data_IF_670084411847
#
_entry.id   IF_670084411847
#
_cell.length_a   1.000
_cell.length_b   1.000
_cell.length_c   1.000
_cell.angle_alpha   90.00
_cell.angle_beta   90.00
_cell.angle_gamma   90.00
#
_symmetry.space_group_name_H-M   'P 1'
#
loop_
_entity.id
_entity.type
_entity.pdbx_description
1 polymer ?
#
# COMPACT_ATOMS: atom_id res chain seq x y z
N UNK A 1 3.18 4.28 20.04
CA UNK A 1 2.40 4.30 19.52
C UNK A 1 2.18 3.01 19.10
N UNK A 2 1.01 3.10 19.27
CA UNK A 2 0.10 1.71 18.91
C UNK A 2 -0.16 1.67 17.42
N UNK A 3 0.34 2.35 16.61
CA UNK A 3 0.35 2.53 14.85
C UNK A 3 0.64 0.91 14.35
N UNK A 4 1.75 0.68 15.26
CA UNK A 4 2.24 -0.51 14.90
C UNK A 4 1.88 -1.75 15.26
N UNK A 5 0.62 -1.79 15.89
CA UNK A 5 -0.34 -2.80 16.03
C UNK A 5 -1.60 -2.59 15.06
N UNK A 6 -1.24 -1.71 14.06
CA UNK A 6 -3.08 -1.77 13.04
C UNK A 6 -2.47 -2.90 12.24
N UNK A 7 -3.83 -3.64 12.56
CA UNK A 7 -4.30 -4.46 11.85
C UNK A 7 -4.88 -4.04 10.11
N UNK A 8 -4.32 -5.16 9.44
CA UNK A 8 -4.28 -5.00 7.81
C UNK A 8 -5.98 -5.18 7.44
N UNK A 9 -6.93 -5.24 8.29
CA UNK A 9 -8.46 -5.58 8.43
C UNK A 9 -8.45 -3.93 8.37
N UNK A 10 -8.01 -3.44 9.00
CA UNK A 10 -8.55 -2.42 9.29
C UNK A 10 -7.93 -0.79 8.59
N UNK A 11 -7.17 -1.17 7.61
CA UNK A 11 -6.83 -0.49 6.28
C UNK A 11 -7.93 -0.18 5.79
N UNK A 12 -7.89 0.64 4.19
CA UNK A 12 -8.89 0.98 3.33
C UNK A 12 -8.34 -0.14 2.50
N UNK A 13 -9.09 -0.80 1.82
CA UNK A 13 -8.20 -1.30 0.73
C UNK A 13 -8.61 -0.68 -0.42
N UNK A 14 -7.86 -1.10 -0.97
CA UNK A 14 -8.05 -0.57 -2.67
C UNK A 14 -7.42 -1.37 -3.73
N UNK A 15 -7.72 -0.94 -4.68
CA UNK A 15 -7.23 -1.70 -6.14
C UNK A 15 -6.34 -0.61 -7.32
N UNK A 16 -5.28 -1.69 -7.59
CA UNK A 16 -3.80 -1.04 -8.05
C UNK A 16 -3.66 -2.08 -9.23
N UNK A 17 -3.84 -0.74 -10.16
CA UNK A 17 -3.12 -1.15 -11.42
C UNK A 17 -1.89 -1.22 -11.80
N UNK A 18 -1.19 -1.97 -12.32
CA UNK A 18 0.28 -1.65 -12.34
C UNK A 18 0.91 -1.74 -13.69
N UNK A 19 1.96 -1.32 -14.28
CA UNK A 19 2.22 -1.03 -15.39
C UNK A 19 3.36 -2.28 -15.61
N UNK A 20 4.00 -2.62 -16.87
CA UNK A 20 4.52 -3.63 -17.37
C UNK A 20 5.98 -3.87 -16.32
N UNK A 21 7.13 -3.17 -15.77
CA UNK A 21 7.73 -3.22 -14.88
C UNK A 21 7.06 -3.30 -13.63
N UNK A 22 5.93 -3.33 -13.30
CA UNK A 22 5.25 -3.95 -11.89
C UNK A 22 4.95 -2.28 -11.08
N UNK A 23 5.39 -1.42 -11.58
CA UNK A 23 5.00 -0.15 -10.55
C UNK A 23 3.71 0.25 -10.43
N UNK A 24 2.82 0.78 -9.65
CA UNK A 24 1.59 1.33 -9.38
C UNK A 24 1.54 2.30 -10.86
N UNK A 25 0.23 2.15 -11.40
CA UNK A 25 -0.19 2.99 -12.18
C UNK A 25 -1.13 4.04 -12.00
N UNK A 26 -2.44 3.24 -10.86
CA UNK A 26 -3.66 3.81 -11.10
C UNK A 26 -3.93 2.58 -9.68
N UNK A 27 -4.86 3.61 -9.26
CA UNK A 27 -5.12 3.44 -7.90
C UNK A 27 -6.78 3.56 -7.67
N UNK A 28 -7.66 2.66 -6.96
CA UNK A 28 -9.17 3.13 -6.83
C UNK A 28 -9.42 2.21 -5.92
N UNK A 29 -10.39 3.14 -4.92
CA UNK A 29 -10.96 2.45 -3.58
C UNK A 29 -10.24 3.07 -2.64
N UNK A 30 -11.51 2.98 -1.23
CA UNK A 30 -10.76 3.68 -0.28
C UNK A 30 -11.13 5.33 -0.41
N UNK A 31 -12.29 6.12 -0.98
CA UNK A 31 -12.15 6.99 -1.38
C UNK A 31 -11.17 7.91 -2.56
N UNK A 32 -10.27 7.16 -2.97
CA UNK A 32 -9.52 7.47 -4.02
C UNK A 32 -9.46 6.99 -5.03
N UNK A 33 -9.27 7.67 -6.32
CA UNK A 33 -9.16 7.31 -7.56
C UNK A 33 -8.21 8.29 -8.41
N UNK A 34 -7.75 7.83 -9.21
CA UNK A 34 -6.71 8.08 -10.06
C UNK A 34 -5.42 7.74 -10.34
N UNK A 35 -4.88 8.28 -11.74
CA UNK A 35 -3.45 8.18 -12.14
C UNK A 35 -2.47 7.91 -10.99
N UNK A 36 -1.57 7.21 -10.98
CA UNK A 36 -0.10 7.47 -9.87
C UNK A 36 0.45 7.88 -11.22
N UNK A 37 1.07 9.32 -10.56
CA UNK A 37 1.85 10.59 -11.34
C UNK A 37 3.50 9.91 -10.91
N UNK A 38 3.84 9.18 -9.76
CA UNK A 38 4.77 8.98 -9.15
C UNK A 38 4.77 7.84 -8.11
N UNK A 39 5.50 6.77 -8.37
CA UNK A 39 5.92 5.96 -7.20
C UNK A 39 6.82 5.41 -6.73
N UNK A 40 7.23 5.67 -5.60
CA UNK A 40 9.07 5.29 -5.31
C UNK A 40 8.92 4.12 -4.52
N UNK A 41 9.44 3.13 -4.48
CA UNK A 41 9.93 1.69 -3.93
C UNK A 41 9.70 0.72 -4.77
N UNK A 42 9.78 -0.48 -4.74
CA UNK A 42 9.05 -1.18 -3.45
C UNK A 42 9.82 -0.92 -2.20
N UNK A 43 9.51 -0.77 -1.19
CA UNK A 43 10.39 -1.14 0.25
C UNK A 43 9.92 -2.63 0.97
N UNK A 44 10.32 -3.34 0.66
CA UNK A 44 10.24 -4.66 1.35
C UNK A 44 9.71 -4.65 3.35
N UNK A 45 9.18 -5.25 3.38
CA UNK A 45 8.90 -5.54 4.74
C UNK A 45 8.34 -7.11 4.88
N UNK A 46 9.06 -7.66 6.31
CA UNK A 46 9.12 -8.82 6.27
C UNK A 46 9.34 -9.26 8.50
N UNK A 47 8.17 -9.44 8.45
CA UNK A 47 7.92 -9.46 10.09
C UNK A 47 7.26 -10.50 10.54
N UNK A 48 7.99 -10.93 11.63
CA UNK A 48 7.05 -11.72 11.88
C UNK A 48 6.58 -13.13 12.11
N UNK A 49 8.12 -13.09 10.62
CA UNK A 49 8.12 -15.21 10.72
C UNK A 49 8.15 -16.15 11.52
N UNK A 50 8.10 -15.75 12.73
CA UNK A 50 8.58 -16.67 14.14
C UNK A 50 7.12 -16.86 14.91
N UNK A 51 6.02 -15.94 14.14
CA UNK A 51 4.87 -16.27 14.97
C UNK A 51 3.68 -16.44 13.52
N UNK A 52 2.39 -16.98 14.49
CA UNK A 52 1.03 -17.49 13.69
C UNK A 52 1.09 -16.23 12.61
N UNK A 53 1.18 -15.15 12.76
CA UNK A 53 0.35 -13.83 11.61
C UNK A 53 1.16 -13.29 11.29
N UNK A 54 2.50 -13.62 10.07
CA UNK A 54 3.56 -13.20 9.75
C UNK A 54 3.47 -12.33 8.81
N UNK A 55 3.80 -11.06 8.55
CA UNK A 55 3.60 -9.98 7.74
C UNK A 55 4.70 -9.94 6.57
N UNK A 56 4.00 -9.91 5.31
CA UNK A 56 5.44 -9.98 4.02
C UNK A 56 4.34 -8.96 2.98
N UNK A 57 5.27 -7.86 2.00
CA UNK A 57 4.91 -7.17 1.59
C UNK A 57 5.71 -6.26 0.91
N UNK A 58 5.77 -4.87 0.42
CA UNK A 58 5.80 -4.15 0.33
C UNK A 58 5.60 -2.49 0.45
N UNK A 59 5.95 -1.29 0.94
CA UNK A 59 5.31 -0.23 0.90
C UNK A 59 5.74 0.82 -0.65
N UNK A 60 4.62 1.18 -0.59
CA UNK A 60 5.12 2.43 -2.01
C UNK A 60 4.52 3.76 -1.36
N UNK A 61 5.33 4.70 -2.13
CA UNK A 61 4.54 5.83 -1.92
C UNK A 61 4.65 6.36 -3.09
N UNK A 62 3.22 6.32 -3.31
CA UNK A 62 2.78 7.12 -4.56
C UNK A 62 1.62 8.65 -4.45
N UNK A 63 2.35 9.49 -5.40
CA UNK A 63 1.57 10.45 -5.98
C UNK A 63 0.37 10.01 -6.76
N UNK A 64 -1.05 10.36 -6.22
CA UNK A 64 -2.14 10.24 -6.74
C UNK A 64 -2.65 11.50 -7.49
N UNK A 65 -3.14 11.69 -8.55
CA UNK A 65 -3.17 12.94 -9.25
C UNK A 65 -4.69 13.77 -8.48
N UNK A 66 -4.42 14.70 -8.43
CA UNK A 66 -5.51 15.57 -7.20
C UNK A 66 -5.81 15.11 -5.93
N UNK A 67 -4.87 14.41 -5.68
CA UNK A 67 -5.10 13.65 -4.21
C UNK A 67 -3.92 14.12 -3.23
N UNK A 68 -2.88 13.56 -3.78
CA UNK A 68 -1.92 14.05 -2.79
C UNK A 68 -1.00 12.63 -2.93
N UNK A 69 0.21 12.65 -1.76
CA UNK A 69 0.69 11.47 -1.15
C UNK A 69 0.37 10.62 -0.44
N UNK A 70 0.38 9.35 -0.61
CA UNK A 70 -0.31 8.30 -0.02
C UNK A 70 0.69 7.63 -0.06
N UNK A 71 0.97 6.39 1.05
CA UNK A 71 1.82 5.32 1.40
C UNK A 71 0.69 4.29 1.27
N UNK A 72 1.07 3.33 0.35
CA UNK A 72 0.25 1.68 0.28
C UNK A 72 1.04 0.56 0.51
N UNK A 73 0.13 0.02 1.35
CA UNK A 73 0.59 -1.66 1.60
C UNK A 73 0.45 -2.28 0.59
N UNK A 74 1.03 -3.28 -0.20
CA UNK A 74 0.88 -4.48 -1.00
C UNK A 74 1.02 -5.59 0.30
N UNK A 75 0.37 -6.39 0.12
CA UNK A 75 0.25 -7.69 1.49
C UNK A 75 0.49 -8.92 -0.03
N UNK A 76 1.54 -8.98 0.38
CA UNK A 76 1.92 -10.68 -0.74
C UNK A 76 1.61 -11.64 0.01
N UNK A 77 0.53 -11.75 0.58
CA UNK A 77 0.20 -13.09 1.37
C UNK A 77 -1.39 -13.13 0.91
N UNK A 78 -1.84 -11.87 1.20
CA UNK A 78 -3.06 -11.96 0.29
C UNK A 78 -3.04 -11.37 -0.94
N UNK A 79 -2.20 -11.02 -1.48
CA UNK A 79 -2.14 -10.47 -3.06
C UNK A 79 -3.51 -8.70 -2.86
N UNK A 80 -3.27 -8.56 -1.76
CA UNK A 80 -4.45 -7.30 -1.82
C UNK A 80 -3.54 -5.80 -1.22
N UNK A 81 -3.86 -4.70 -1.47
CA UNK A 81 -3.29 -3.38 -1.31
C UNK A 81 -4.13 -3.10 -0.49
N UNK A 82 -4.02 -1.89 0.35
CA UNK A 82 -4.48 -1.19 1.19
C UNK A 82 -3.03 0.45 1.25
N UNK A 83 -4.44 1.59 1.90
CA UNK A 83 -3.70 2.65 2.14
C UNK A 83 -3.41 2.50 3.62
N UNK A 84 -1.98 2.68 3.76
CA UNK A 84 -1.49 2.57 5.13
C UNK A 84 -1.61 4.08 5.62
N UNK A 85 -1.28 5.40 4.68
CA UNK A 85 -0.80 6.42 5.69
C UNK A 85 -1.07 7.34 4.79
N UNK A 86 -1.56 8.36 4.59
CA UNK A 86 -1.48 9.77 4.08
C UNK A 86 -0.30 10.45 4.30
N UNK A 87 0.27 10.95 3.42
CA UNK A 87 1.52 12.08 3.43
C UNK A 87 0.91 13.67 3.21
N UNK A 88 1.08 14.73 4.24
CA UNK A 88 0.47 15.95 4.55
C UNK A 88 1.89 17.00 4.23
#
# INVERSE_FOLDING_TARGET
FGSSARRLAELPKVQVSLKQDGRPSYVYGGGLSGPINRAAGPWGVEKGWWTEQPVKGANWDVEVAQHGVYRLWHDFISDQWFIESVWD
#
